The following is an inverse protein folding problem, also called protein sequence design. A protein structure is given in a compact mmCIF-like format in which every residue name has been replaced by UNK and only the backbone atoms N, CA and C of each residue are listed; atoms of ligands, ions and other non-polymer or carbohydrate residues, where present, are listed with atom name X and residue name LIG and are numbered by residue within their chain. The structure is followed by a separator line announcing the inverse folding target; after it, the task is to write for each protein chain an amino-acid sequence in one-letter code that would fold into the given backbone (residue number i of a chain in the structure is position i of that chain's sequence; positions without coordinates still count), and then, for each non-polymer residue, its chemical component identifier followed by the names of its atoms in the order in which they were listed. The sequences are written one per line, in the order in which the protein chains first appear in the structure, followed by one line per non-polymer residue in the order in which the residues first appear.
data_IF_617983807507
#
_entry.id   IF_617983807507
#
_cell.length_a   1.000
_cell.length_b   1.000
_cell.length_c   1.000
_cell.angle_alpha   90.00
_cell.angle_beta   90.00
_cell.angle_gamma   90.00
#
_symmetry.space_group_name_H-M   'P 1'
#
loop_
_entity.id
_entity.type
_entity.pdbx_description
1 polymer ?
#
# COMPACT_ATOMS: atom_id res chain seq x y z
N UNK A 1 4.93 33.30 -20.85
CA UNK A 1 5.66 32.57 -20.26
C UNK A 1 4.71 31.91 -18.63
N UNK A 2 4.34 32.76 -18.02
CA UNK A 2 3.50 31.77 -17.44
C UNK A 2 2.39 31.30 -17.43
N UNK A 3 1.96 31.17 -18.56
CA UNK A 3 1.18 30.30 -18.54
C UNK A 3 1.68 29.08 -19.28
N UNK A 4 2.35 28.59 -19.36
CA UNK A 4 2.93 27.41 -19.89
C UNK A 4 3.37 26.73 -18.45
N UNK A 5 3.80 27.38 -17.52
CA UNK A 5 4.52 26.57 -16.12
C UNK A 5 3.67 26.24 -15.45
N UNK A 6 1.72 26.88 -16.04
CA UNK A 6 0.55 26.49 -15.11
C UNK A 6 0.33 25.12 -16.03
N UNK A 7 0.54 24.84 -16.99
CA UNK A 7 -0.12 23.90 -18.01
C UNK A 7 0.74 22.83 -17.54
N UNK A 8 2.03 23.15 -17.27
CA UNK A 8 2.91 22.03 -16.86
C UNK A 8 2.85 21.42 -15.48
N UNK A 9 2.52 22.20 -14.60
CA UNK A 9 2.42 22.39 -12.96
C UNK A 9 1.38 21.41 -13.32
N UNK A 10 -0.22 21.60 -14.16
CA UNK A 10 -0.60 20.84 -13.60
C UNK A 10 -0.75 19.53 -14.33
N UNK A 11 -0.25 19.27 -15.78
CA UNK A 11 0.15 17.73 -16.16
C UNK A 11 1.19 17.31 -15.04
N UNK A 12 1.78 17.68 -14.28
CA UNK A 12 3.16 16.83 -13.47
C UNK A 12 2.12 17.16 -12.37
N UNK A 13 1.37 17.16 -11.63
CA UNK A 13 0.59 17.11 -10.66
C UNK A 13 -0.65 16.21 -11.62
N UNK A 14 -0.80 15.43 -11.83
CA UNK A 14 -1.80 15.25 -12.26
C UNK A 14 -1.32 13.25 -12.57
N UNK A 15 -0.19 13.50 -13.26
CA UNK A 15 0.35 12.14 -13.63
C UNK A 15 1.38 11.97 -12.35
N UNK A 16 1.67 12.52 -11.05
CA UNK A 16 1.87 12.34 -10.39
C UNK A 16 1.22 11.92 -9.22
N UNK A 17 -0.19 12.60 -8.60
CA UNK A 17 -0.94 12.55 -7.65
C UNK A 17 -2.68 11.37 -8.27
N UNK A 18 -2.87 12.14 -9.90
CA UNK A 18 -3.67 11.13 -10.20
C UNK A 18 -3.71 9.95 -10.78
N UNK A 19 -1.96 9.45 -10.82
CA UNK A 19 -1.90 8.00 -11.68
C UNK A 19 -0.98 7.52 -10.81
N UNK A 20 0.39 7.62 -11.02
CA UNK A 20 1.63 7.14 -10.57
C UNK A 20 1.13 6.62 -9.10
N UNK A 21 1.29 7.43 -8.18
CA UNK A 21 1.15 7.39 -6.68
C UNK A 21 -0.09 6.45 -6.12
N UNK A 22 -1.38 6.39 -6.26
CA UNK A 22 -2.73 5.48 -6.46
C UNK A 22 -2.61 4.28 -7.21
N UNK A 23 -1.89 4.25 -8.14
CA UNK A 23 -1.73 3.01 -9.06
C UNK A 23 -0.42 1.96 -8.19
N UNK A 24 0.90 2.65 -7.52
CA UNK A 24 1.78 2.33 -7.00
C UNK A 24 1.02 2.15 -5.72
N UNK A 25 0.70 2.29 -5.22
CA UNK A 25 -0.35 1.72 -3.83
C UNK A 25 -1.21 0.69 -3.85
N UNK A 26 -2.52 0.64 -4.96
CA UNK A 26 -2.69 -0.30 -5.53
C UNK A 26 -2.25 -1.73 -6.05
N UNK A 27 -1.18 -1.41 -6.63
CA UNK A 27 -0.56 -2.62 -6.73
C UNK A 27 0.00 -3.45 -5.66
N UNK A 28 0.81 -2.67 -4.78
CA UNK A 28 1.13 -3.18 -3.55
C UNK A 28 0.02 -3.43 -2.49
N UNK A 29 -1.37 -3.07 -2.69
CA UNK A 29 -2.39 -3.47 -1.80
C UNK A 29 -3.39 -4.68 -2.38
N UNK A 30 -3.50 -4.89 -3.66
CA UNK A 30 -3.75 -6.54 -4.74
C UNK A 30 -2.58 -7.43 -4.48
N UNK A 31 -1.08 -6.92 -4.82
CA UNK A 31 -0.39 -7.87 -5.73
C UNK A 31 1.33 -7.66 -4.99
N UNK A 32 1.17 -7.41 -3.79
CA UNK A 32 2.23 -7.12 -2.64
C UNK A 32 3.33 -6.96 -2.99
N UNK A 33 3.60 -6.60 -4.20
CA UNK A 33 4.91 -6.14 -4.69
C UNK A 33 5.66 -4.49 -4.75
N UNK A 34 6.52 -4.86 -3.86
CA UNK A 34 7.36 -3.67 -3.50
C UNK A 34 8.33 -3.17 -4.16
N UNK A 35 8.95 -3.47 -5.32
CA UNK A 35 9.46 -3.36 -6.42
C UNK A 35 8.86 -2.16 -7.24
N UNK A 36 7.65 -2.59 -7.34
CA UNK A 36 6.26 -1.80 -8.45
C UNK A 36 5.96 -0.67 -7.08
N UNK A 37 5.49 -1.14 -6.34
CA UNK A 37 5.32 0.45 -5.21
C UNK A 37 6.27 1.43 -5.48
N UNK A 38 7.46 1.24 -4.73
CA UNK A 38 8.46 1.94 -4.89
C UNK A 38 8.73 3.23 -6.00
N UNK A 39 8.99 2.01 -7.30
CA UNK A 39 9.46 2.52 -8.24
C UNK A 39 8.19 3.43 -9.06
N UNK A 40 6.60 3.31 -8.60
CA UNK A 40 5.45 4.08 -8.56
C UNK A 40 5.61 5.42 -7.63
N UNK A 41 6.40 5.67 -6.45
CA UNK A 41 6.08 6.46 -5.71
C UNK A 41 6.92 7.57 -5.77
N UNK A 42 8.65 6.44 -6.13
CA UNK A 42 9.43 7.65 -6.72
C UNK A 42 9.22 8.79 -8.01
N UNK A 43 8.89 7.73 -8.91
CA UNK A 43 8.32 8.40 -10.27
C UNK A 43 7.16 8.92 -9.62
N UNK A 44 6.02 8.85 -8.74
CA UNK A 44 4.92 10.37 -8.77
C UNK A 44 5.46 11.29 -7.61
N UNK A 45 6.38 11.16 -6.81
CA UNK A 45 6.74 12.06 -6.58
C UNK A 45 7.84 12.65 -7.10
N UNK A 46 8.87 12.43 -8.02
CA UNK A 46 9.15 13.35 -8.61
C UNK A 46 9.03 14.23 -9.60
N UNK A 47 7.72 13.89 -10.47
CA UNK A 47 6.80 14.83 -11.01
C UNK A 47 5.80 15.64 -10.34
N UNK A 48 5.22 15.29 -8.91
CA UNK A 48 5.15 16.11 -8.18
C UNK A 48 5.39 17.09 -7.36
N UNK A 49 7.05 17.08 -7.15
CA UNK A 49 8.16 17.83 -6.71
C UNK A 49 8.45 19.15 -8.10
N UNK A 50 8.18 18.42 -9.12
CA UNK A 50 8.56 19.35 -10.11
C UNK A 50 7.15 20.23 -10.32
N UNK A 51 5.97 19.49 -10.47
CA UNK A 51 4.81 20.29 -11.03
C UNK A 51 4.24 21.30 -9.93
N UNK A 52 4.85 20.56 -8.05
CA UNK A 52 4.92 21.73 -7.43
C UNK A 52 5.39 22.91 -7.37
N UNK A 53 6.87 22.74 -7.49
CA UNK A 53 8.31 24.08 -7.94
C UNK A 53 7.28 24.98 -9.18
N UNK A 54 7.43 24.51 -10.19
CA UNK A 54 6.39 24.59 -11.40
C UNK A 54 4.82 25.81 -10.87
N UNK A 55 4.49 25.42 -10.16
CA UNK A 55 3.18 26.05 -9.63
C UNK A 55 3.67 27.02 -8.67
N UNK A 56 4.38 27.34 -7.77
CA UNK A 56 5.21 27.81 -6.93
C UNK A 56 5.53 29.42 -7.82
N UNK A 57 6.46 28.80 -8.87
CA UNK A 57 7.19 30.20 -9.51
C UNK A 57 6.10 30.67 -10.32
N UNK A 58 4.96 29.89 -10.54
CA UNK A 58 3.75 30.81 -11.61
C UNK A 58 3.33 31.58 -11.09
N UNK A 59 3.32 31.68 -9.39
CA UNK A 59 2.01 32.62 -8.55
C UNK A 59 2.13 34.12 -8.81
N UNK A 60 2.92 34.56 -9.82
CA UNK A 60 2.90 35.88 -10.08
C UNK A 60 1.60 36.24 -10.83
N UNK A 61 0.58 35.46 -11.38
CA UNK A 61 -0.18 35.98 -12.33
C UNK A 61 -1.51 34.89 -12.25
N UNK A 62 -1.46 34.08 -11.18
CA UNK A 62 -2.82 32.60 -11.80
C UNK A 62 -3.49 32.70 -10.29
N UNK A 63 -4.70 33.24 -10.72
CA UNK A 63 -5.91 33.03 -9.84
C UNK A 63 -6.08 31.85 -9.16
N UNK A 64 -5.25 31.92 -8.10
CA UNK A 64 -5.13 30.30 -7.18
C UNK A 64 -6.37 30.72 -5.93
N UNK A 65 -7.00 29.86 -6.11
CA UNK A 65 -8.01 29.53 -4.96
C UNK A 65 -6.94 28.96 -3.85
N UNK A 66 -7.47 29.68 -2.66
CA UNK A 66 -6.68 29.21 -1.39
C UNK A 66 -7.30 27.99 -1.26
N UNK A 67 -8.12 27.16 -1.21
CA UNK A 67 -8.01 25.84 -1.11
C UNK A 67 -7.41 25.07 -1.93
N UNK A 68 -7.08 25.40 -3.33
CA UNK A 68 -6.07 24.49 -4.31
C UNK A 68 -4.79 24.63 -3.68
N UNK A 69 -4.29 26.00 -3.45
CA UNK A 69 -2.96 26.02 -2.49
C UNK A 69 -2.72 25.19 -1.60
N UNK A 70 -3.64 25.57 -0.60
CA UNK A 70 -3.81 24.63 0.16
C UNK A 70 -3.11 22.95 0.31
N UNK A 71 -4.73 22.49 -0.10
CA UNK A 71 -4.85 21.08 -0.39
C UNK A 71 -2.93 20.38 -1.10
N UNK A 72 -2.57 21.05 -2.33
CA UNK A 72 -1.60 20.83 -2.71
C UNK A 72 -0.18 21.30 -1.95
N UNK A 73 -0.33 22.10 -1.08
CA UNK A 73 0.89 22.33 -0.14
C UNK A 73 0.94 21.07 0.77
N UNK A 74 -0.29 20.66 1.74
CA UNK A 74 -0.67 19.73 2.50
C UNK A 74 -0.48 18.31 2.01
N UNK A 75 -0.84 17.90 1.03
CA UNK A 75 -0.69 16.92 0.07
C UNK A 75 0.74 16.56 -0.37
N UNK A 76 1.57 17.45 -1.25
CA UNK A 76 2.95 17.20 -1.09
C UNK A 76 4.26 17.04 -0.12
N UNK A 77 4.26 17.55 0.96
CA UNK A 77 4.36 17.74 2.02
C UNK A 77 4.15 16.05 2.82
N UNK A 78 2.95 15.63 2.54
CA UNK A 78 2.38 14.00 3.07
C UNK A 78 3.36 13.33 2.22
N UNK A 79 3.16 13.77 0.93
CA UNK A 79 3.60 12.61 0.23
C UNK A 79 4.98 12.36 0.09
N UNK A 80 6.02 13.46 0.16
CA UNK A 80 7.13 13.95 0.07
C UNK A 80 8.16 12.76 1.83
N UNK A 81 6.97 13.31 2.64
CA UNK A 81 7.60 12.54 4.18
C UNK A 81 7.47 11.01 4.06
N UNK A 82 6.47 10.36 3.25
CA UNK A 82 6.11 8.80 3.08
C UNK A 82 7.79 8.23 2.84
N UNK A 83 8.46 8.46 2.05
CA UNK A 83 9.35 7.55 1.97
C UNK A 83 10.55 7.91 2.79
N UNK A 84 10.95 9.22 3.13
CA UNK A 84 11.53 9.51 4.69
C UNK A 84 10.84 8.43 5.54
N UNK A 85 10.11 8.80 6.14
CA UNK A 85 9.60 7.37 6.81
C UNK A 85 9.44 6.57 6.67
N UNK A 86 9.39 5.90 5.07
CA UNK A 86 9.76 4.47 4.94
C UNK A 86 11.09 4.61 5.39
N UNK A 87 12.27 5.08 5.26
CA UNK A 87 13.54 4.92 5.76
C UNK A 87 13.85 4.77 7.27
N UNK A 88 13.25 4.91 7.79
CA UNK A 88 12.79 4.88 9.03
C UNK A 88 12.06 3.82 9.45
N UNK A 89 11.85 2.75 8.82
CA UNK A 89 11.35 1.88 9.05
C UNK A 89 12.17 0.54 10.27
N UNK A 90 11.13 0.48 11.38
CA UNK A 90 11.36 -0.45 12.59
C UNK A 90 11.95 -1.97 11.91
N UNK A 91 12.47 -2.67 12.55
CA UNK A 91 13.10 -3.78 12.19
C UNK A 91 11.77 -4.84 12.19
N UNK A 92 12.22 -5.60 11.53
CA UNK A 92 11.02 -7.23 11.16
C UNK A 92 10.79 -7.65 12.77
N UNK A 93 10.07 -7.51 13.56
CA UNK A 93 10.49 -8.54 14.81
C UNK A 93 10.80 -10.13 14.10
N UNK A 94 11.29 -10.55 15.21
CA UNK A 94 11.70 -12.37 14.87
C UNK A 94 10.22 -12.84 14.64
N UNK A 95 10.02 -14.41 14.03
CA UNK A 95 8.64 -15.40 13.82
C UNK A 95 8.31 -15.07 15.37
N UNK A 96 8.63 -15.74 16.76
CA UNK A 96 8.47 -15.68 18.10
C UNK A 96 8.43 -14.50 18.86
N UNK A 97 8.60 -12.99 18.26
CA UNK A 97 8.43 -12.34 18.55
C UNK A 97 6.79 -11.26 18.24
N UNK A 98 6.43 -10.74 19.38
CA UNK A 98 5.49 -9.96 19.45
C UNK A 98 5.87 -8.32 18.36
N UNK A 99 4.99 -8.05 17.70
CA UNK A 99 5.46 -6.96 16.98
C UNK A 99 5.16 -5.57 18.03
N UNK A 100 6.92 -5.05 18.56
CA UNK A 100 6.63 -3.74 18.90
C UNK A 100 5.62 -2.41 18.62
N UNK A 101 5.68 -1.76 19.48
CA UNK A 101 4.74 -0.65 19.54
C UNK A 101 5.55 0.27 18.48
N UNK A 102 6.34 0.63 18.59
CA UNK A 102 6.95 1.52 17.15
C UNK A 102 6.83 0.69 15.85
N UNK A 103 6.57 -0.45 15.60
CA UNK A 103 6.64 -0.85 14.24
C UNK A 103 5.44 -0.62 14.11
N UNK A 104 4.32 -0.97 14.94
CA UNK A 104 2.68 -0.96 15.04
C UNK A 104 2.48 0.58 14.50
N UNK A 105 2.97 1.37 15.17
CA UNK A 105 2.69 2.92 15.04
C UNK A 105 3.50 3.35 13.73
N UNK A 106 4.45 2.91 12.96
CA UNK A 106 5.13 2.87 12.25
C UNK A 106 4.48 2.66 10.88
N UNK A 107 3.76 1.18 11.10
CA UNK A 107 2.69 0.74 10.29
C UNK A 107 1.43 1.46 9.61
N UNK A 108 0.81 2.00 10.84
CA UNK A 108 0.11 3.25 10.96
C UNK A 108 -0.11 4.34 10.24
N UNK A 109 1.21 5.20 10.67
CA UNK A 109 1.78 5.94 10.26
C UNK A 109 1.46 6.42 8.65
N UNK A 110 2.77 5.34 8.46
CA UNK A 110 3.19 5.13 6.68
C UNK A 110 1.83 4.80 5.96
N UNK A 111 0.79 3.74 6.17
CA UNK A 111 -0.48 3.62 5.29
C UNK A 111 -1.51 4.51 5.47
N UNK A 112 -1.82 5.04 6.48
CA UNK A 112 -2.49 5.78 6.67
C UNK A 112 -2.22 7.25 6.04
N UNK A 113 -0.96 7.93 6.42
CA UNK A 113 -0.38 8.80 6.17
C UNK A 113 -0.50 8.57 4.15
N UNK A 114 0.09 7.61 3.78
CA UNK A 114 0.44 7.72 2.30
C UNK A 114 -1.42 7.75 1.53
N UNK A 115 -2.50 7.19 2.25
CA UNK A 115 -3.61 6.86 1.99
C UNK A 115 -4.57 8.63 1.94
N UNK A 116 -4.08 9.55 2.78
CA UNK A 116 -4.35 10.83 3.22
C UNK A 116 -3.67 11.57 1.99
N UNK A 117 -2.44 11.50 2.24
CA UNK A 117 -1.26 11.90 1.16
C UNK A 117 -2.64 11.74 -0.05
N UNK A 118 -2.39 10.33 -0.54
CA UNK A 118 -3.07 10.32 -2.22
C UNK A 118 -4.74 10.95 -2.67
N UNK A 119 -5.74 10.67 -1.40
CA UNK A 119 -6.90 11.46 -1.29
C UNK A 119 -6.71 13.01 -1.41
N UNK A 120 -5.54 13.53 -0.78
CA UNK A 120 -5.93 14.96 -0.99
C UNK A 120 -5.48 15.30 -2.26
N UNK A 121 -4.11 14.31 -2.62
CA UNK A 121 -3.74 14.84 -4.19
C UNK A 121 -4.74 14.32 -5.04
N UNK A 122 -6.01 13.59 -5.01
CA UNK A 122 -6.79 13.42 -6.29
C UNK A 122 -7.64 14.44 -6.10
N UNK A 123 -8.56 14.60 -4.99
CA UNK A 123 -9.40 16.14 -4.19
C UNK A 123 -8.60 17.32 -5.09
N UNK A 124 -7.62 17.85 -4.64
CA UNK A 124 -6.76 18.78 -5.08
C UNK A 124 -6.65 18.66 -6.73
N UNK A 125 -6.22 17.43 -7.47
CA UNK A 125 -6.12 17.39 -9.13
C UNK A 125 -7.48 17.77 -9.31
N UNK A 126 -8.41 17.31 -9.03
CA UNK A 126 -10.08 17.49 -9.31
C UNK A 126 -10.14 18.74 -9.37
N UNK A 127 -9.91 20.27 -8.06
CA UNK A 127 -10.24 21.21 -8.01
C UNK A 127 -9.52 22.01 -9.14
N UNK A 128 -8.03 21.53 -9.47
CA UNK A 128 -7.36 21.86 -10.43
C UNK A 128 -7.89 21.76 -12.15
N UNK A 129 -8.04 20.44 -12.18
CA UNK A 129 -9.31 20.14 -13.45
C UNK A 129 -10.33 21.34 -13.61
N UNK A 130 -11.43 21.67 -12.39
CA UNK A 130 -12.04 22.53 -12.59
C UNK A 130 -11.85 24.12 -12.50
N UNK A 131 -10.66 24.35 -11.92
CA UNK A 131 -10.09 25.91 -12.15
C UNK A 131 -9.32 26.43 -13.83
N UNK A 132 -9.10 25.41 -14.31
CA UNK A 132 -8.52 25.19 -15.54
C UNK A 132 -9.69 25.70 -16.75
N UNK A 133 -10.77 25.50 -15.61
CA UNK A 133 -12.11 25.19 -17.09
C UNK A 133 -12.12 23.96 -17.98
N UNK A 134 -11.75 23.21 -18.04
CA UNK A 134 -11.07 22.47 -18.46
C UNK A 134 -12.33 21.67 -19.40
N UNK A 135 -12.07 21.37 -20.92
CA UNK A 135 -12.94 21.02 -21.76
C UNK A 135 -14.12 20.05 -21.56
N UNK A 136 -14.89 19.58 -22.25
CA UNK A 136 -15.89 18.76 -21.29
C UNK A 136 -15.29 17.36 -21.44
N UNK A 137 -14.26 16.65 -22.80
CA UNK A 137 -13.68 15.60 -23.14
C UNK A 137 -12.71 15.15 -21.84
N UNK A 138 -12.17 16.39 -21.32
CA UNK A 138 -11.46 15.82 -20.05
C UNK A 138 -11.39 15.80 -18.94
N UNK A 139 -12.81 16.40 -18.41
CA UNK A 139 -13.66 16.39 -17.75
C UNK A 139 -13.87 14.97 -17.02
N UNK A 140 -14.69 14.58 -18.64
CA UNK A 140 -15.50 12.49 -18.32
C UNK A 140 -14.14 12.12 -18.08
N UNK A 141 -13.03 12.17 -19.05
CA UNK A 141 -12.07 11.13 -18.90
C UNK A 141 -11.52 11.45 -17.54
N UNK A 142 -11.09 12.30 -16.58
CA UNK A 142 -10.75 12.28 -15.26
C UNK A 142 -11.74 11.57 -14.30
N UNK A 143 -12.82 12.10 -14.29
CA UNK A 143 -13.73 11.68 -13.31
C UNK A 143 -13.86 10.13 -13.90
N UNK A 144 -14.30 9.42 -15.15
CA UNK A 144 -14.04 8.18 -15.30
C UNK A 144 -12.73 7.33 -14.54
N UNK A 145 -11.62 7.99 -14.86
CA UNK A 145 -10.43 7.50 -14.47
C UNK A 145 -10.78 7.38 -12.37
N UNK A 146 -11.06 8.55 -11.60
CA UNK A 146 -11.09 8.57 -10.41
C UNK A 146 -12.17 7.08 -10.13
N UNK A 147 -14.07 6.77 -11.15
CA UNK A 147 -14.43 5.78 -11.16
C UNK A 147 -13.48 4.82 -11.06
N UNK A 148 -12.60 4.42 -12.13
CA UNK A 148 -11.85 3.33 -12.60
C UNK A 148 -11.10 2.98 -10.77
N UNK A 149 -10.71 3.74 -10.45
CA UNK A 149 -9.60 3.73 -9.75
C UNK A 149 -10.33 3.42 -7.78
N UNK A 150 -11.31 3.58 -7.92
CA UNK A 150 -12.04 3.30 -6.54
C UNK A 150 -13.37 2.11 -6.97
N UNK A 151 -13.39 1.69 -8.04
CA UNK A 151 -14.16 0.53 -8.55
C UNK A 151 -12.50 -0.78 -8.39
N UNK A 152 -11.71 -0.50 -9.10
CA UNK A 152 -10.57 -1.50 -8.79
C UNK A 152 -10.18 -1.56 -7.67
N UNK A 153 -10.14 -0.82 -6.81
CA UNK A 153 -9.86 -0.70 -5.27
C UNK A 153 -10.57 -1.41 -4.37
N UNK A 154 -12.18 -1.61 -4.12
CA UNK A 154 -13.50 -2.30 -3.93
C UNK A 154 -13.79 -3.86 -4.96
N UNK A 155 -13.44 -3.75 -6.14
CA UNK A 155 -13.11 -4.94 -6.20
C UNK A 155 -11.98 -6.07 -6.04
N UNK A 156 -11.01 -5.35 -5.74
CA UNK A 156 -9.59 -5.93 -5.07
C UNK A 156 -9.87 -6.35 -3.61
N UNK A 157 -10.68 -5.07 -2.57
CA UNK A 157 -10.77 -5.91 -1.42
C UNK A 157 -11.93 -6.82 -0.88
N UNK A 158 -12.98 -6.89 -2.10
CA UNK A 158 -13.83 -8.12 -2.16
C UNK A 158 -13.15 -9.22 -2.34
N UNK A 159 -12.31 -9.28 -3.91
CA UNK A 159 -11.24 -10.53 -3.99
C UNK A 159 -11.01 -10.76 -2.68
N UNK A 160 -9.60 -10.45 -2.13
CA UNK A 160 -9.36 -10.46 -0.09
C UNK A 160 -9.90 -10.88 0.27
N UNK A 161 -11.25 -10.86 0.38
CA UNK A 161 -12.34 -11.09 1.88
C UNK A 161 -12.37 -12.27 1.13
N UNK A 162 -13.06 -12.83 0.10
CA UNK A 162 -13.42 -14.20 -0.66
C UNK A 162 -12.11 -14.70 0.00
N UNK A 163 -11.23 -14.25 -0.63
CA UNK A 163 -9.64 -15.10 -0.37
C UNK A 163 -9.70 -15.77 0.77
N UNK A 164 -9.49 -14.46 1.70
CA UNK A 164 -9.42 -14.91 3.56
C UNK A 164 -10.99 -15.95 4.24
N UNK A 165 -11.84 -16.04 3.47
CA UNK A 165 -13.15 -16.84 4.26
C UNK A 165 -12.64 -18.38 3.41
N UNK A 166 -12.12 -18.32 1.92
CA UNK A 166 -11.93 -19.56 1.73
C UNK A 166 -11.08 -20.20 2.04
N UNK A 167 -10.00 -19.45 3.01
CA UNK A 167 -8.80 -19.94 3.95
C UNK A 167 -9.31 -20.67 5.06
N UNK A 168 -9.85 -19.78 5.81
CA UNK A 168 -10.82 -20.31 7.02
C UNK A 168 -11.27 -21.76 6.76
N UNK A 169 -12.26 -21.31 6.09
CA UNK A 169 -13.09 -22.94 5.52
C UNK A 169 -12.36 -24.05 5.20
N UNK A 170 -11.24 -23.88 5.14
CA UNK A 170 -10.24 -25.52 4.97
C UNK A 170 -9.25 -25.54 6.39
N UNK A 171 -8.83 -24.52 6.73
CA UNK A 171 -8.43 -24.85 8.11
C UNK A 171 -9.63 -25.19 9.30
N UNK A 172 -10.57 -24.72 9.36
CA UNK A 172 -11.09 -25.15 10.05
C UNK A 172 -12.23 -26.99 10.24
N UNK A 173 -11.47 -27.71 8.90
CA UNK A 173 -12.55 -29.02 9.33
C UNK A 173 -11.30 -29.86 9.96
N UNK A 174 -11.79 -30.20 11.66
CA UNK A 174 -11.47 -30.47 12.23
C UNK A 174 -11.03 -32.04 11.38
N UNK A 175 -9.99 -32.37 11.19
CA UNK A 175 -9.40 -33.96 11.09
C UNK A 175 -10.14 -34.84 11.87
N UNK A 176 -11.04 -35.44 11.30
CA UNK A 176 -12.01 -36.79 11.83
C UNK A 176 -10.80 -37.51 12.40
N UNK A 177 -10.94 -37.42 13.71
CA UNK A 177 -10.64 -38.13 14.62
C UNK A 177 -10.65 -40.41 13.83
N UNK A 178 -9.36 -40.33 13.15
CA UNK A 178 -9.58 -42.48 13.29
C UNK A 178 -9.98 -42.59 14.50
N UNK A 179 -11.24 -43.18 14.78
CA UNK A 179 -11.70 -43.95 15.13
C UNK A 179 -11.31 -45.26 14.83
N UNK A 180 -10.75 -45.95 15.39
CA UNK A 180 -10.67 -47.87 14.94
C UNK A 180 -10.46 -47.97 16.30
N UNK A 181 -11.57 -48.71 16.90
CA UNK A 181 -11.68 -49.37 17.68
C UNK A 181 -10.17 -50.48 18.29
N UNK A 182 -10.09 -50.98 19.47
CA UNK A 182 -10.55 -51.74 20.77
C UNK A 182 -10.33 -53.14 20.07
N UNK A 183 -10.11 -54.18 20.53
CA UNK A 183 -9.62 -54.48 21.94
C UNK A 183 -8.62 -55.90 21.96
N UNK A 184 -7.87 -56.35 22.81
CA UNK A 184 -7.97 -57.58 23.00
C UNK A 184 -5.97 -57.82 24.03
N UNK A 185 -6.61 -58.43 25.07
CA UNK A 185 -5.02 -58.54 26.21
C UNK A 185 -4.17 -59.90 25.60
N UNK A 186 -2.49 -59.52 25.70
CA UNK A 186 -1.49 -61.56 25.41
C UNK A 186 -0.55 -60.27 26.21
N UNK A 187 -0.39 -61.39 26.94
CA UNK A 187 0.90 -61.38 27.95
C UNK A 187 1.86 -62.06 27.04
N UNK A 188 3.28 -61.29 26.68
CA UNK A 188 4.40 -62.24 27.31
C UNK A 188 5.60 -61.08 26.88
N UNK A 189 6.64 -60.89 28.13
CA UNK A 189 7.82 -60.81 28.69
C UNK A 189 8.62 -60.04 27.56
N UNK A 190 9.54 -59.55 28.24
CA UNK A 190 11.01 -58.94 27.42
C UNK A 190 11.75 -57.55 27.45
N UNK A 191 13.04 -57.79 28.25
CA UNK A 191 13.83 -56.74 28.59
C UNK A 191 14.15 -55.80 27.18
N UNK A 192 15.08 -54.68 27.33
CA UNK A 192 15.79 -54.11 28.25
C UNK A 192 15.54 -52.48 27.99
N UNK A 193 16.48 -52.09 28.80
CA UNK A 193 16.77 -50.24 28.38
C UNK A 193 17.59 -50.04 27.27
N UNK A 194 17.27 -48.46 26.72
CA UNK A 194 18.22 -48.06 26.28
C UNK A 194 18.39 -46.93 25.94
N UNK A 195 18.95 -45.77 26.77
CA UNK A 195 18.85 -44.04 26.70
C UNK A 195 19.32 -43.93 25.45
N UNK A 196 18.50 -43.47 24.40
CA UNK A 196 18.60 -42.79 23.18
C UNK A 196 18.40 -41.01 22.75
N UNK A 197 19.02 -40.47 22.90
CA UNK A 197 18.41 -38.88 22.61
C UNK A 197 18.50 -38.66 21.30
N UNK A 198 17.26 -38.74 20.50
CA UNK A 198 17.10 -37.76 19.50
C UNK A 198 17.24 -36.45 19.10
N UNK A 199 18.62 -36.06 18.85
CA UNK A 199 19.14 -34.80 18.83
C UNK A 199 18.66 -34.51 16.98
N UNK A 200 17.65 -33.81 16.89
CA UNK A 200 17.12 -33.35 15.05
C UNK A 200 18.02 -32.32 14.88
N UNK A 201 19.08 -31.78 13.82
CA UNK A 201 19.84 -30.98 13.78
C UNK A 201 19.14 -31.04 11.83
N UNK A 202 18.35 -29.87 11.83
CA UNK A 202 18.15 -29.36 10.42
C UNK A 202 17.69 -27.97 10.19
N UNK A 203 17.85 -27.15 10.85
CA UNK A 203 17.86 -26.03 11.19
C UNK A 203 19.07 -25.35 10.84
N UNK A 204 19.59 -25.07 9.11
CA UNK A 204 20.91 -24.01 8.39
C UNK A 204 20.39 -23.86 7.53
N UNK A 205 20.75 -22.76 6.23
CA UNK A 205 20.08 -21.84 5.15
C UNK A 205 18.72 -22.52 4.83
N UNK A 206 18.07 -21.22 4.79
CA UNK A 206 18.19 -20.21 3.90
C UNK A 206 18.15 -18.64 4.36
N UNK A 207 18.80 -17.72 4.64
CA UNK A 207 18.77 -16.30 4.75
C UNK A 207 19.24 -16.19 3.65
N UNK A 208 18.64 -15.12 2.55
CA UNK A 208 19.00 -14.39 1.66
C UNK A 208 17.55 -13.35 1.74
#
# INVERSE_FOLDING_TARGET
MTTTFVTVHGILMVIGFGFLLPIGALLMRHFSCIYTHVTFQILGICCAIAGFVLGVVSVRSAHFSFAHAIIGIIAVILGVLQPINALCRPKEPRPEERKGVARTVWQFVHRFGGRVSILLGLINSSLGVFLAVAVLPIIIAWYTWLGLLVLLWFVGEIARCLGRMRQKGKGGRPMASTLHGSQSDGIINGWEKGDGAYVNPVTESVRL
#
